data_IF_616366754827
#
_entry.id   IF_616366754827
#
_cell.length_a   1.000
_cell.length_b   1.000
_cell.length_c   1.000
_cell.angle_alpha   90.00
_cell.angle_beta   90.00
_cell.angle_gamma   90.00
#
_symmetry.space_group_name_H-M   'P 1'
#
loop_
_entity.id
_entity.type
_entity.pdbx_description
1 polymer ?
#
# COMPACT_ATOMS: atom_id res chain seq x y z
N UNK A 1 -11.10 2.47 9.82
CA UNK A 1 -12.02 1.99 8.79
C UNK A 1 -11.15 1.45 7.62
N UNK A 2 -11.90 -0.02 6.83
CA UNK A 2 -10.61 -0.73 5.73
C UNK A 2 -10.50 0.37 5.09
N UNK A 3 -11.56 1.25 4.46
CA UNK A 3 -10.75 2.34 3.43
C UNK A 3 -10.25 3.54 3.82
N UNK A 4 -9.68 3.71 4.98
CA UNK A 4 -8.80 5.04 5.90
C UNK A 4 -7.61 4.41 5.53
N UNK A 5 -6.48 5.32 4.58
CA UNK A 5 -5.14 5.03 4.26
C UNK A 5 -4.43 4.98 5.47
N UNK A 6 -4.76 5.30 6.91
CA UNK A 6 -3.99 5.08 8.13
C UNK A 6 -3.86 3.80 8.71
N UNK A 7 -5.57 3.07 8.60
CA UNK A 7 -5.31 1.79 8.76
C UNK A 7 -4.05 0.60 8.08
N UNK A 8 -3.15 0.85 7.33
CA UNK A 8 -2.26 0.20 6.75
C UNK A 8 -0.85 0.67 7.12
N UNK A 9 -0.06 0.14 6.56
CA UNK A 9 1.22 0.73 7.14
C UNK A 9 2.12 0.96 5.50
N UNK A 10 3.08 1.82 5.59
CA UNK A 10 3.01 2.09 4.14
C UNK A 10 3.79 0.86 3.21
N UNK A 11 4.34 -0.44 3.95
CA UNK A 11 4.47 -1.14 2.97
C UNK A 11 3.24 -1.74 2.34
N UNK A 12 2.21 -1.91 3.00
CA UNK A 12 0.63 -2.58 2.43
C UNK A 12 -0.01 -1.76 1.28
N UNK A 13 0.72 -0.18 1.73
CA UNK A 13 -0.22 0.62 0.60
C UNK A 13 0.87 0.61 -0.38
N UNK A 14 2.22 0.71 -0.43
CA UNK A 14 3.16 0.36 -1.63
C UNK A 14 2.95 -0.57 -2.61
N UNK A 15 2.63 -1.96 -1.67
CA UNK A 15 2.19 -2.92 -2.28
C UNK A 15 0.92 -2.87 -3.76
N UNK A 16 -0.08 -2.39 -2.82
CA UNK A 16 -1.47 -1.67 -3.25
C UNK A 16 -1.48 -1.04 -4.60
N UNK A 17 -0.30 0.54 -4.64
CA UNK A 17 -0.71 1.18 -5.30
C UNK A 17 0.75 0.49 -6.82
N UNK A 18 1.54 -0.46 -6.42
CA UNK A 18 2.19 -1.00 -7.41
C UNK A 18 1.52 -2.42 -8.18
N UNK A 19 0.71 -2.93 -7.50
CA UNK A 19 -0.26 -3.83 -8.52
C UNK A 19 -1.08 -3.47 -9.28
N UNK A 20 -1.92 -1.89 -8.98
CA UNK A 20 -2.57 -1.30 -9.43
C UNK A 20 -1.90 -0.78 -10.80
N UNK A 21 -0.39 -0.25 -10.58
CA UNK A 21 -0.02 0.05 -11.47
C UNK A 21 0.66 -0.80 -12.91
N UNK A 22 1.21 -2.15 -12.24
CA UNK A 22 1.61 -3.42 -12.69
C UNK A 22 0.55 -3.71 -13.69
N UNK A 23 -0.76 -3.74 -13.31
CA UNK A 23 -1.93 -3.93 -14.15
C UNK A 23 -2.35 -3.10 -14.90
N UNK A 24 -1.48 -1.95 -14.78
CA UNK A 24 -2.26 -0.80 -15.99
C UNK A 24 -3.17 0.11 -15.41
N UNK A 25 -3.55 0.28 -14.37
CA UNK A 25 -4.09 1.46 -13.81
C UNK A 25 -3.54 2.57 -13.06
N UNK A 26 -2.89 2.88 -14.33
CA UNK A 26 -1.81 4.16 -14.17
C UNK A 26 -2.93 5.38 -14.10
N UNK A 27 -3.72 5.98 -14.99
CA UNK A 27 -4.87 7.19 -14.63
C UNK A 27 -5.60 6.69 -13.40
N UNK A 28 -6.33 7.85 -12.57
CA UNK A 28 -7.08 7.70 -11.86
C UNK A 28 -8.86 7.19 -12.18
N UNK A 29 -9.42 7.59 -13.50
CA UNK A 29 -9.92 7.02 -14.67
C UNK A 29 -10.21 5.80 -14.84
N UNK A 30 -9.35 5.27 -14.69
CA UNK A 30 -8.97 3.79 -15.18
C UNK A 30 -9.56 2.69 -13.86
N UNK A 31 -9.04 3.20 -12.29
CA UNK A 31 -9.74 2.88 -11.49
C UNK A 31 -11.38 3.11 -10.94
N UNK A 32 -11.97 2.00 -11.81
CA UNK A 32 -13.40 2.61 -11.99
C UNK A 32 -13.93 1.38 -10.95
N UNK A 33 -15.13 1.78 -10.22
CA UNK A 33 -15.58 0.45 -9.06
C UNK A 33 -16.54 -0.29 -10.10
N UNK A 34 -16.61 -0.44 -11.30
CA UNK A 34 -17.12 -1.32 -12.01
C UNK A 34 -16.25 -2.35 -12.39
N UNK A 35 -14.92 -2.30 -12.64
CA UNK A 35 -14.27 -2.99 -13.18
C UNK A 35 -13.83 -4.55 -12.37
N UNK A 36 -14.42 -5.04 -12.91
CA UNK A 36 -13.97 -7.01 -12.06
C UNK A 36 -12.53 -6.74 -11.42
N UNK A 37 -11.73 -6.88 -12.74
CA UNK A 37 -10.00 -6.83 -11.99
C UNK A 37 -10.02 -6.57 -10.77
N UNK A 38 -10.46 -5.41 -9.94
CA UNK A 38 -10.02 -4.82 -9.07
C UNK A 38 -10.20 -6.02 -7.92
N UNK A 39 -11.29 -6.91 -7.99
CA UNK A 39 -11.30 -7.98 -7.54
C UNK A 39 -9.82 -8.82 -7.05
N UNK A 40 -9.25 -8.96 -8.68
CA UNK A 40 -8.28 -9.28 -8.90
C UNK A 40 -7.09 -8.98 -7.99
N UNK A 41 -6.80 -7.67 -8.18
CA UNK A 41 -5.81 -6.83 -7.36
C UNK A 41 -6.29 -7.22 -5.92
N UNK A 42 -7.64 -6.96 -5.34
CA UNK A 42 -7.73 -7.19 -3.95
C UNK A 42 -7.20 -8.44 -3.54
N UNK A 43 -7.63 -9.07 -4.27
CA UNK A 43 -7.01 -10.93 -4.21
C UNK A 43 -5.77 -11.00 -3.59
N UNK A 44 -5.29 -10.43 -4.68
CA UNK A 44 -3.32 -10.79 -4.97
C UNK A 44 -2.70 -9.91 -3.43
N UNK A 45 -3.36 -8.88 -3.27
CA UNK A 45 -3.03 -8.07 -2.62
C UNK A 45 -3.85 -8.27 -0.95
N UNK A 46 -3.96 -8.84 -0.94
CA UNK A 46 -4.30 -9.63 0.61
C UNK A 46 -3.70 -11.25 0.96
N UNK A 47 -3.84 -12.08 -0.64
CA UNK A 47 -2.98 -13.60 -0.45
C UNK A 47 -1.31 -13.26 -0.16
N UNK A 48 -0.62 -11.81 -0.51
CA UNK A 48 0.98 -11.77 -0.28
C UNK A 48 1.34 -11.93 0.58
N UNK A 49 2.50 -12.63 0.85
CA UNK A 49 3.05 -12.69 1.58
C UNK A 49 3.37 -11.64 2.71
N UNK A 50 3.85 -10.25 2.40
CA UNK A 50 4.00 -9.20 3.43
C UNK A 50 2.84 -8.59 4.06
N UNK A 51 1.20 -8.98 3.47
CA UNK A 51 -0.14 -8.15 3.70
C UNK A 51 -0.28 -9.33 4.63
N UNK A 52 -0.22 -10.85 4.77
CA UNK A 52 -0.38 -11.91 5.23
C UNK A 52 0.90 -11.86 6.62
N UNK A 53 1.96 -11.19 6.45
CA UNK A 53 2.39 -11.09 8.01
C UNK A 53 1.80 -9.17 8.66
N UNK A 54 1.44 -8.65 8.10
CA UNK A 54 0.50 -7.08 8.55
C UNK A 54 -0.91 -7.94 9.29
N UNK A 55 -1.20 -8.99 8.75
CA UNK A 55 -2.42 -9.54 9.69
C UNK A 55 -1.80 -10.04 10.53
N UNK A 56 -1.07 -11.18 10.74
CA UNK A 56 -0.69 -11.49 11.77
C UNK A 56 -0.45 -10.65 13.22
N UNK A 57 0.54 -9.49 12.42
CA UNK A 57 0.69 -8.24 13.42
C UNK A 57 -0.59 -7.60 13.65
N UNK A 58 -1.42 -7.86 13.42
CA UNK A 58 -3.23 -7.47 13.91
C UNK A 58 -3.63 -6.17 12.93
N UNK A 59 -3.16 -6.39 11.25
CA UNK A 59 -4.19 -5.79 10.93
C UNK A 59 -5.18 -6.50 10.41
N UNK A 60 -6.60 -5.55 11.02
CA UNK A 60 -7.66 -6.04 11.08
C UNK A 60 -8.87 -5.94 9.66
N UNK A 61 -8.39 -7.43 8.95
CA UNK A 61 -8.05 -7.92 7.65
C UNK A 61 -8.72 -9.26 7.89
N UNK A 62 -9.83 -9.87 7.41
CA UNK A 62 -10.16 -10.86 7.18
C UNK A 62 -10.29 -11.81 6.05
N UNK A 63 -10.61 -10.73 4.91
CA UNK A 63 -10.99 -11.49 3.82
C UNK A 63 -10.53 -10.00 2.38
N UNK A 64 -10.09 -10.01 1.21
CA UNK A 64 -10.29 -9.58 0.63
C UNK A 64 -10.95 -8.28 0.26
N UNK A 65 -10.54 -7.35 0.28
CA UNK A 65 -11.76 -6.14 -0.10
C UNK A 65 -12.74 -5.94 -1.16
N UNK A 66 -13.58 -5.76 -1.32
CA UNK A 66 -14.83 -5.55 -2.12
C UNK A 66 -14.17 -4.39 -3.38
N UNK A 67 -14.87 -4.48 -4.90
CA UNK A 67 -14.37 -3.53 -5.62
C UNK A 67 -14.42 -2.25 -5.16
N UNK A 68 -15.59 -2.10 -4.51
CA UNK A 68 -15.69 -0.53 -3.96
C UNK A 68 -14.76 -0.10 -2.80
N UNK A 69 -14.47 -1.09 -1.86
CA UNK A 69 -13.32 -0.63 -1.07
C UNK A 69 -12.32 -0.66 -1.52
N UNK A 70 -11.43 -1.26 -2.78
CA UNK A 70 -10.36 -1.00 -3.35
C UNK A 70 -10.69 0.23 -4.31
N UNK A 71 -11.76 0.59 -5.04
CA UNK A 71 -11.83 2.07 -5.53
C UNK A 71 -11.52 3.23 -4.58
N UNK A 72 -12.38 2.74 -2.99
CA UNK A 72 -12.60 4.41 -2.78
C UNK A 72 -11.38 3.89 -1.62
N UNK A 73 -10.37 3.09 -1.40
CA UNK A 73 -9.38 3.43 -0.94
C UNK A 73 -8.25 4.09 -1.29
N UNK A 74 -8.17 3.83 -2.59
CA UNK A 74 -7.29 4.59 -3.82
C UNK A 74 -7.57 5.76 -3.85
N UNK A 75 -8.95 6.03 -3.98
CA UNK A 75 -9.57 7.61 -3.85
C UNK A 75 -8.95 8.35 -2.67
N UNK A 76 -9.12 8.26 -1.43
CA UNK A 76 -8.28 8.33 -0.25
C UNK A 76 -7.09 8.37 -0.33
N UNK A 77 -6.07 7.64 -0.81
CA UNK A 77 -4.68 7.67 -1.03
C UNK A 77 -4.50 9.22 -1.96
N UNK A 78 -5.43 9.27 -3.25
CA UNK A 78 -5.08 10.55 -3.98
C UNK A 78 -5.32 11.98 -3.03
N UNK A 79 -6.43 11.67 -2.36
CA UNK A 79 -6.96 12.89 -1.65
C UNK A 79 -5.95 12.93 -0.36
N UNK A 80 -5.35 11.94 0.02
CA UNK A 80 -4.58 12.09 1.33
C UNK A 80 -3.11 12.88 0.53
N UNK A 81 -2.70 12.59 -0.58
CA UNK A 81 -1.39 12.80 -1.13
C UNK A 81 -1.76 13.71 -2.38
N UNK A 82 -2.00 15.28 -1.86
CA UNK A 82 -2.66 16.07 -3.55
C UNK A 82 -1.56 15.99 -4.68
N UNK A 83 -0.24 15.83 -3.88
CA UNK A 83 1.14 16.46 -4.75
C UNK A 83 1.22 14.79 -5.95
N UNK A 84 0.39 13.75 -5.28
CA UNK A 84 -0.14 12.33 -6.44
C UNK A 84 -0.78 13.19 -7.31
N UNK A 85 -0.32 12.66 -8.59
CA UNK A 85 -1.71 13.03 -9.30
C UNK A 85 -2.33 11.72 -10.56
N UNK A 86 -1.38 10.91 -10.18
CA UNK A 86 -1.79 8.96 -10.68
C UNK A 86 -1.41 8.37 -9.62
N UNK A 87 -1.25 6.92 -10.32
CA UNK A 87 -0.94 5.84 -9.43
C UNK A 87 0.25 5.49 -9.25
N UNK A 88 1.28 6.01 -10.57
CA UNK A 88 2.91 6.04 -10.17
C UNK A 88 3.30 6.80 -9.30
N UNK A 89 2.62 8.06 -9.06
CA UNK A 89 3.18 9.33 -7.86
C UNK A 89 3.32 8.53 -6.58
N UNK A 90 1.77 7.62 -6.48
CA UNK A 90 1.39 7.07 -5.56
C UNK A 90 2.58 5.74 -4.76
N UNK A 91 2.89 4.87 -6.15
CA UNK A 91 3.60 4.26 -6.14
C UNK A 91 4.87 4.70 -5.45
N UNK A 92 5.66 5.96 -6.06
CA UNK A 92 6.75 6.36 -5.98
C UNK A 92 6.51 7.17 -4.24
N UNK A 93 5.30 7.68 -4.19
CA UNK A 93 5.43 8.39 -2.83
C UNK A 93 5.76 7.58 -1.55
N UNK A 94 5.06 6.08 -1.56
CA UNK A 94 5.02 5.15 -0.79
C UNK A 94 5.96 4.72 -0.97
N UNK A 95 7.18 4.51 -1.90
CA UNK A 95 8.37 3.77 -1.86
C UNK A 95 9.31 4.39 -1.78
N UNK A 96 9.21 5.60 -1.37
CA UNK A 96 10.36 6.70 -1.10
C UNK A 96 10.41 7.04 0.43
N UNK A 97 8.85 7.04 1.23
CA UNK A 97 8.61 6.76 2.37
C UNK A 97 9.06 5.23 2.98
N UNK A 98 8.73 4.57 2.42
CA UNK A 98 9.38 3.93 2.67
C UNK A 98 10.80 3.36 3.27
N UNK A 99 12.09 3.12 1.89
CA UNK A 99 13.36 3.71 2.22
C UNK A 99 13.59 4.33 2.93
N UNK A 100 12.92 5.40 3.22
CA UNK A 100 12.91 6.91 4.64
C UNK A 100 13.32 5.65 6.04
N UNK A 101 11.88 4.87 6.04
CA UNK A 101 11.62 4.66 7.26
C UNK A 101 12.81 3.39 7.76
N UNK A 102 12.88 2.53 6.27
CA UNK A 102 13.90 1.62 6.80
C UNK A 102 15.45 1.74 6.91
N UNK A 103 15.84 3.05 5.85
CA UNK A 103 17.37 3.61 6.42
C UNK A 103 17.38 4.26 7.72
N UNK A 104 16.07 4.73 8.34
CA UNK A 104 15.80 5.28 10.08
C UNK A 104 16.00 4.02 10.61
N UNK A 105 15.46 2.69 10.35
CA UNK A 105 15.78 2.09 10.71
C UNK A 105 16.97 1.03 11.04
N UNK A 106 17.57 1.35 10.21
CA UNK A 106 18.97 0.73 10.22
C UNK A 106 19.77 1.53 10.89
N UNK A 107 19.82 3.06 10.83
CA UNK A 107 20.69 3.99 11.27
C UNK A 107 20.51 3.97 13.23
N UNK A 108 19.09 3.24 13.67
CA UNK A 108 18.86 3.04 15.01
C UNK A 108 19.51 2.13 15.32
N UNK A 109 19.63 1.10 14.59
CA UNK A 109 20.26 -0.50 14.98
C UNK A 109 21.71 -0.23 15.06
N UNK A 110 22.31 0.21 13.90
CA UNK A 110 24.00 1.18 14.08
C UNK A 110 24.38 1.68 15.38
N UNK A 111 23.06 2.56 16.14
CA UNK A 111 23.59 3.15 17.23
C UNK A 111 23.36 2.03 18.48
N UNK A 112 22.29 0.75 18.59
CA UNK A 112 22.15 0.17 19.79
C UNK A 112 22.76 -1.15 19.41
N UNK A 113 24.01 -1.47 18.20
CA UNK A 113 24.71 -2.16 18.49
C UNK A 113 26.02 -1.83 17.48
N UNK A 114 26.29 -0.80 18.43
CA UNK A 114 27.96 -0.22 17.83
C UNK A 114 28.74 -1.18 17.61
N UNK A 115 29.37 -2.25 18.15
CA UNK A 115 29.85 -3.02 17.99
C UNK A 115 29.43 -4.65 17.94
N UNK A 116 29.48 -4.98 16.67
CA UNK A 116 29.80 -6.84 15.87
C UNK A 116 30.42 -6.86 15.62
N UNK A 117 31.87 -6.46 15.77
CA UNK A 117 32.68 -6.87 15.41
C UNK A 117 33.66 -7.87 15.69
#
# INVERSE_FOLDING_TARGET
>A
MIIDPSSYSNRDLLLFTQLLHTKGYIEPKSVENNDSSLDDISTEWFHHTSTQLSIQDGLPIDKPWSRQQCYQLYQNLLKLNPDCENTTDLANHYYYTRINELTSKIDQYKLTFPNLE
#
